data_IF_466668419055
#
_entry.id   IF_466668419055
#
_cell.length_a   1.000
_cell.length_b   1.000
_cell.length_c   1.000
_cell.angle_alpha   90.00
_cell.angle_beta   90.00
_cell.angle_gamma   90.00
#
_symmetry.space_group_name_H-M   'P 1'
#
loop_
_entity.id
_entity.type
_entity.pdbx_description
1 polymer ?
#
# COMPACT_ATOMS: atom_id res chain seq x y z
N UNK A 1 -13.59 -6.64 -1.92
CA UNK A 1 -14.38 -6.09 -0.56
C UNK A 1 -14.00 -7.32 0.47
N UNK A 2 -13.96 -9.03 0.13
CA UNK A 2 -14.11 -9.61 1.56
C UNK A 2 -12.50 -9.35 2.33
N UNK A 3 -11.19 -8.49 2.30
CA UNK A 3 -10.12 -8.26 2.76
C UNK A 3 -10.48 -7.13 3.52
N UNK A 4 -11.05 -5.91 3.01
CA UNK A 4 -11.64 -4.74 3.64
C UNK A 4 -12.35 -5.30 4.77
N UNK A 5 -13.40 -5.99 4.29
CA UNK A 5 -14.58 -7.06 5.58
C UNK A 5 -13.86 -7.58 6.88
N UNK A 6 -13.01 -8.16 6.50
CA UNK A 6 -11.89 -8.82 7.54
C UNK A 6 -11.53 -8.02 8.38
N UNK A 7 -11.51 -6.41 8.45
CA UNK A 7 -10.86 -5.64 9.17
C UNK A 7 -12.21 -4.76 9.53
N UNK A 8 -13.48 -4.77 9.35
CA UNK A 8 -14.22 -4.11 9.86
C UNK A 8 -14.36 -2.69 8.93
N UNK A 9 -13.58 -2.38 7.89
CA UNK A 9 -13.83 -1.13 7.09
C UNK A 9 -14.40 -1.34 6.20
N UNK A 10 -15.27 -0.29 6.06
CA UNK A 10 -16.28 0.11 4.33
C UNK A 10 -15.47 -0.01 3.84
N UNK A 11 -15.83 0.03 2.44
CA UNK A 11 -15.10 0.11 1.10
C UNK A 11 -15.55 2.02 0.69
N UNK A 12 -16.15 2.71 1.56
CA UNK A 12 -17.13 3.78 1.29
C UNK A 12 -16.07 4.85 2.06
N UNK A 13 -15.64 4.20 3.04
CA UNK A 13 -14.51 4.89 4.24
C UNK A 13 -13.23 4.80 3.67
N UNK A 14 -12.84 4.32 2.67
CA UNK A 14 -11.37 4.33 1.89
C UNK A 14 -11.42 4.93 0.40
N UNK A 15 -9.95 5.41 0.43
CA UNK A 15 -9.40 5.90 -1.08
C UNK A 15 -8.73 4.82 -1.54
N UNK A 16 -8.96 3.56 -2.54
CA UNK A 16 -7.94 3.30 -3.01
C UNK A 16 -7.79 3.84 -4.42
N UNK A 17 -6.20 3.66 -4.71
CA UNK A 17 -5.53 4.31 -5.39
C UNK A 17 -4.20 3.25 -6.08
N UNK A 18 -3.74 3.48 -7.61
CA UNK A 18 -2.87 2.59 -7.98
C UNK A 18 -1.40 3.69 -8.39
N UNK A 19 -0.31 3.37 -8.54
CA UNK A 19 1.18 4.11 -8.78
C UNK A 19 0.47 4.57 -10.06
N UNK A 20 0.77 3.24 -10.63
CA UNK A 20 0.56 3.54 -12.35
C UNK A 20 -0.87 3.41 -13.04
N UNK A 21 -1.18 4.27 -13.47
CA UNK A 21 -2.35 4.16 -14.12
C UNK A 21 -2.65 3.29 -15.81
N UNK A 22 -1.33 3.32 -16.33
CA UNK A 22 -2.16 2.34 -17.49
C UNK A 22 -1.83 0.67 -16.65
N UNK A 23 -2.39 0.07 -17.54
CA UNK A 23 -2.11 -1.56 -17.44
C UNK A 23 -0.57 -1.76 -18.09
N UNK A 24 0.18 -2.18 -17.95
CA UNK A 24 1.48 -2.56 -18.68
C UNK A 24 0.78 -3.56 -19.75
N UNK A 25 1.43 -3.71 -21.13
CA UNK A 25 1.41 -4.70 -21.62
C UNK A 25 2.02 -6.19 -21.33
N UNK A 26 1.21 -7.27 -21.22
CA UNK A 26 1.38 -8.68 -20.60
C UNK A 26 1.22 -8.33 -19.41
N UNK A 27 0.77 -7.59 -18.39
CA UNK A 27 1.12 -7.28 -16.91
C UNK A 27 1.96 -7.63 -16.68
N UNK A 28 3.26 -6.94 -17.15
CA UNK A 28 4.78 -6.67 -16.76
C UNK A 28 4.96 -6.18 -15.95
N UNK A 29 5.30 -5.96 -15.02
CA UNK A 29 5.92 -5.21 -13.83
C UNK A 29 6.18 -3.76 -14.70
N UNK A 30 5.75 -2.41 -13.93
CA UNK A 30 5.90 -1.04 -14.19
C UNK A 30 7.65 -0.98 -13.64
N UNK A 31 7.92 0.02 -15.19
CA UNK A 31 9.56 0.27 -15.10
C UNK A 31 9.93 1.46 -14.39
N UNK A 32 11.34 1.64 -14.03
CA UNK A 32 11.10 2.90 -13.05
C UNK A 32 10.75 3.88 -13.60
N UNK A 33 10.85 4.34 -14.82
CA UNK A 33 10.36 5.37 -15.61
C UNK A 33 8.79 5.77 -15.87
N UNK A 34 8.42 4.67 -15.59
CA UNK A 34 6.96 4.95 -15.80
C UNK A 34 6.21 4.87 -14.30
N UNK A 35 6.86 4.44 -13.04
CA UNK A 35 7.19 5.33 -12.08
C UNK A 35 7.18 6.56 -12.08
N UNK A 36 8.32 7.08 -12.24
CA UNK A 36 8.36 8.44 -11.85
C UNK A 36 7.01 9.02 -12.66
N UNK A 37 6.95 9.18 -13.90
CA UNK A 37 5.72 9.49 -14.54
C UNK A 37 4.78 10.08 -13.72
N UNK A 38 3.83 9.07 -13.14
CA UNK A 38 3.15 8.57 -12.58
C UNK A 38 3.02 9.00 -10.83
N UNK A 39 4.14 9.03 -10.13
CA UNK A 39 4.26 10.05 -9.18
C UNK A 39 3.53 11.27 -8.78
N UNK A 40 3.95 11.71 -9.50
CA UNK A 40 3.96 13.25 -8.87
C UNK A 40 2.02 13.17 -8.99
N UNK A 41 1.09 12.44 -9.93
CA UNK A 41 -0.56 12.33 -9.64
C UNK A 41 -0.90 11.67 -7.69
N UNK A 42 -0.29 10.28 -7.98
CA UNK A 42 0.08 9.98 -6.53
C UNK A 42 0.34 11.04 -5.41
N UNK A 43 0.99 11.83 -5.50
CA UNK A 43 1.91 12.64 -4.56
C UNK A 43 0.60 13.53 -4.62
N UNK A 44 0.00 14.67 -5.59
CA UNK A 44 -1.15 15.09 -5.39
C UNK A 44 -2.14 14.76 -4.82
N UNK A 45 -2.70 13.43 -5.24
CA UNK A 45 -3.72 12.53 -4.55
C UNK A 45 -3.45 12.68 -2.60
N UNK A 46 -2.18 12.21 -2.73
CA UNK A 46 -2.20 12.30 -1.02
C UNK A 46 -1.83 13.59 0.13
N UNK A 47 -1.67 14.65 -0.72
CA UNK A 47 -1.91 15.74 -0.04
C UNK A 47 -2.89 16.92 -0.31
N UNK A 48 -3.89 15.91 -0.52
CA UNK A 48 -5.15 16.39 -1.19
C UNK A 48 -5.59 15.83 0.30
N UNK A 49 -6.21 14.62 0.16
CA UNK A 49 -6.68 13.47 1.03
C UNK A 49 -5.98 13.34 2.23
N UNK A 50 -4.83 13.99 2.55
CA UNK A 50 -4.25 13.95 4.18
C UNK A 50 -4.29 12.47 4.98
N UNK A 51 -4.26 11.47 4.09
CA UNK A 51 -4.51 9.94 4.69
C UNK A 51 -3.46 10.01 6.18
N UNK A 52 -4.40 9.54 7.26
CA UNK A 52 -3.68 9.55 8.62
C UNK A 52 -2.92 8.03 8.42
N UNK A 53 -3.61 7.42 7.72
CA UNK A 53 -3.20 5.41 7.33
C UNK A 53 -3.10 5.07 5.86
N UNK A 54 -1.86 4.73 5.40
CA UNK A 54 -1.52 4.31 4.28
C UNK A 54 -1.57 2.84 4.31
N UNK A 55 -2.32 2.24 2.98
CA UNK A 55 -1.89 1.01 3.02
C UNK A 55 -1.31 0.47 1.93
N UNK A 56 -0.13 -0.30 1.50
CA UNK A 56 0.42 -0.31 -0.07
C UNK A 56 0.52 -1.54 0.00
N UNK A 57 -0.06 -2.29 -1.27
CA UNK A 57 -0.23 -3.63 -1.57
C UNK A 57 0.90 -3.99 -2.52
N UNK A 58 1.73 -4.87 -2.19
CA UNK A 58 3.05 -4.97 -2.79
C UNK A 58 4.04 -4.16 -3.17
N UNK A 59 5.20 -4.70 -3.40
CA UNK A 59 6.75 -3.84 -3.48
C UNK A 59 6.56 -2.64 -4.30
N UNK A 60 6.36 -2.68 -4.97
CA UNK A 60 6.35 -1.51 -6.00
C UNK A 60 5.20 -0.19 -5.06
N UNK A 61 4.72 -0.37 -4.50
CA UNK A 61 3.47 0.65 -3.75
C UNK A 61 4.30 0.69 -1.97
N UNK A 62 4.85 -0.20 -1.63
CA UNK A 62 5.83 -0.26 -0.71
C UNK A 62 6.74 1.10 -0.81
N UNK A 63 7.86 0.31 -1.78
CA UNK A 63 9.19 1.31 -2.10
C UNK A 63 8.63 2.73 -2.45
N UNK A 64 7.70 2.96 -3.32
CA UNK A 64 7.48 4.09 -3.65
C UNK A 64 6.68 5.15 -2.57
N UNK A 65 5.88 4.67 -1.43
CA UNK A 65 5.14 5.39 -0.32
C UNK A 65 6.62 5.76 0.77
N UNK A 66 7.51 4.77 0.95
CA UNK A 66 8.26 4.94 2.25
C UNK A 66 9.51 5.80 2.11
N UNK A 67 10.00 5.67 0.70
CA UNK A 67 10.82 6.32 0.20
C UNK A 67 10.25 7.66 0.18
N UNK A 68 8.96 8.14 -0.11
CA UNK A 68 8.66 9.43 -0.32
C UNK A 68 8.42 9.74 1.22
N UNK A 69 8.44 9.18 1.95
CA UNK A 69 8.27 9.49 3.65
C UNK A 69 9.40 9.42 4.50
N UNK A 70 10.78 9.25 4.14
CA UNK A 70 11.86 9.10 4.55
C UNK A 70 11.66 7.87 5.37
N UNK A 71 11.30 6.84 4.38
CA UNK A 71 11.86 5.23 5.36
C UNK A 71 12.38 4.18 4.78
N UNK A 72 13.39 4.88 3.28
CA UNK A 72 13.52 4.20 2.71
C UNK A 72 15.19 3.26 3.40
N UNK A 73 15.43 3.62 4.71
CA UNK A 73 16.82 2.66 5.08
C UNK A 73 15.68 1.26 6.10
N UNK A 74 14.54 1.34 5.84
CA UNK A 74 13.92 0.42 6.52
C UNK A 74 13.35 -1.11 5.28
N UNK A 75 13.57 0.24 3.89
CA UNK A 75 13.31 -1.36 2.79
C UNK A 75 13.71 -2.61 3.21
N UNK A 76 12.66 -3.75 2.89
CA UNK A 76 13.37 -5.05 2.73
C UNK A 76 12.19 -5.87 1.87
N UNK A 77 12.45 -6.87 1.45
CA UNK A 77 11.92 -7.53 0.75
C UNK A 77 9.99 -7.17 1.28
N UNK A 78 9.29 -7.06 0.13
CA UNK A 78 7.68 -7.34 0.80
C UNK A 78 7.53 -8.53 1.70
N UNK A 79 8.44 -9.82 1.61
CA UNK A 79 8.17 -11.14 2.82
C UNK A 79 8.44 -10.52 4.44
N UNK A 80 9.16 -9.55 4.15
CA UNK A 80 9.60 -9.21 5.75
C UNK A 80 8.85 -8.00 6.75
N UNK A 81 8.51 -7.51 5.80
CA UNK A 81 7.76 -5.94 5.47
C UNK A 81 6.14 -6.18 6.10
N UNK A 82 5.81 -7.29 5.46
CA UNK A 82 3.54 -7.12 5.23
C UNK A 82 3.58 -7.14 6.64
N UNK A 83 2.20 -6.81 7.07
CA UNK A 83 1.59 -7.00 8.10
C UNK A 83 2.62 -5.78 9.32
N UNK A 84 3.57 -5.43 9.44
CA UNK A 84 3.98 -4.68 9.68
C UNK A 84 3.53 -2.56 9.60
N UNK A 85 3.73 -2.00 10.74
CA UNK A 85 3.18 -0.50 10.71
C UNK A 85 4.88 0.15 11.15
N UNK A 86 4.61 1.15 10.33
CA UNK A 86 5.86 2.30 10.36
C UNK A 86 4.85 3.65 10.35
N UNK A 87 5.08 4.51 11.67
CA UNK A 87 4.77 5.84 11.79
C UNK A 87 5.82 7.17 11.35
N UNK A 88 5.49 7.77 10.68
CA UNK A 88 6.31 9.00 10.52
C UNK A 88 5.33 10.34 10.45
N UNK A 89 6.41 11.62 10.24
CA UNK A 89 5.69 12.66 10.11
C UNK A 89 5.08 12.97 8.54
N UNK A 90 4.26 13.85 8.63
CA UNK A 90 3.59 14.54 7.15
C UNK A 90 3.26 16.04 7.82
N UNK A 91 3.52 16.89 6.76
CA UNK A 91 3.00 18.38 6.90
C UNK A 91 1.56 18.35 7.63
N UNK A 92 0.78 17.09 7.46
CA UNK A 92 -0.52 17.39 8.21
C UNK A 92 -0.96 16.66 9.43
N UNK A 93 0.59 16.07 9.91
CA UNK A 93 0.27 15.07 10.84
C UNK A 93 0.93 13.58 10.97
N UNK A 94 0.94 13.17 12.26
CA UNK A 94 1.26 11.37 12.42
C UNK A 94 0.69 10.76 11.24
N UNK A 95 1.41 9.86 10.11
CA UNK A 95 1.02 9.06 9.03
C UNK A 95 1.38 7.64 9.82
N UNK A 96 0.92 6.41 9.72
CA UNK A 96 0.98 5.65 9.32
C UNK A 96 0.80 4.56 8.33
N UNK A 97 2.04 3.77 8.03
CA UNK A 97 2.37 3.25 6.88
C UNK A 97 2.41 1.70 6.85
N UNK A 98 1.18 1.16 6.37
CA UNK A 98 1.55 -0.73 6.90
C UNK A 98 1.56 -1.37 5.22
N UNK A 99 2.52 -1.57 5.08
CA UNK A 99 2.65 -2.52 3.73
C UNK A 99 2.02 -3.88 3.61
N UNK A 100 1.23 -4.15 2.69
CA UNK A 100 0.76 -5.42 2.94
C UNK A 100 0.73 -6.22 1.61
N UNK A 101 0.81 -7.68 1.23
CA UNK A 101 1.01 -8.37 0.06
C UNK A 101 -0.15 -7.61 -0.85
N UNK A 102 0.27 -7.85 -2.56
CA UNK A 102 -0.59 -7.24 -3.35
C UNK A 102 -1.61 -8.84 -3.21
N UNK A 103 -3.40 -8.45 -3.60
CA UNK A 103 -4.32 -9.60 -3.38
C UNK A 103 -4.03 -10.19 -4.30
N UNK A 104 -3.74 -10.09 -5.54
CA UNK A 104 -3.18 -11.15 -6.24
C UNK A 104 -2.25 -12.40 -6.27
N UNK A 105 -1.51 -11.89 -4.89
CA UNK A 105 -0.77 -13.62 -4.48
C UNK A 105 -1.80 -14.46 -3.82
N UNK A 106 -2.75 -13.96 -3.25
CA UNK A 106 -3.75 -15.08 -2.64
C UNK A 106 -5.04 -16.11 -3.76
N UNK A 107 -4.69 -15.53 -4.84
CA UNK A 107 -5.05 -16.29 -6.05
C UNK A 107 -4.40 -17.40 -6.49
N UNK A 108 -3.46 -17.75 -5.78
CA UNK A 108 -2.69 -18.67 -6.28
C UNK A 108 -2.41 -19.93 -4.84
N UNK A 109 -2.92 -19.05 -3.66
CA UNK A 109 -2.89 -20.15 -2.62
C UNK A 109 -3.76 -19.82 -1.47
N UNK A 110 -4.34 -20.84 -1.02
CA UNK A 110 -5.56 -20.52 0.03
C UNK A 110 -4.76 -20.21 1.30
N UNK A 111 -3.42 -20.68 1.89
CA UNK A 111 -2.76 -20.04 2.86
C UNK A 111 -2.23 -18.76 3.02
N UNK A 112 -2.30 -18.20 1.50
CA UNK A 112 -1.87 -16.96 1.75
C UNK A 112 -3.04 -15.90 1.77
N UNK A 113 -4.15 -16.52 1.51
CA UNK A 113 -5.36 -15.73 2.36
C UNK A 113 -5.87 -15.29 3.32
N UNK A 114 -5.15 -16.44 4.53
CA UNK A 114 -5.49 -15.97 5.99
C UNK A 114 -4.59 -15.24 6.60
N UNK A 115 -3.26 -15.25 5.62
CA UNK A 115 -2.36 -13.87 6.01
C UNK A 115 -2.28 -12.69 5.92
N UNK A 116 -3.17 -12.62 4.08
CA UNK A 116 -3.85 -11.29 3.89
C UNK A 116 -4.81 -10.68 5.00
N UNK A 117 -5.71 -11.31 5.31
CA UNK A 117 -7.09 -11.37 6.07
C UNK A 117 -6.25 -11.24 7.30
N UNK A 118 -5.13 -11.78 8.03
CA UNK A 118 -4.67 -11.32 9.59
C UNK A 118 -3.55 -9.73 9.49
N UNK A 119 -3.12 -9.65 7.86
CA UNK A 119 -2.30 -8.24 8.14
C UNK A 119 -3.21 -6.88 7.11
N UNK A 120 -4.58 -7.04 7.02
CA UNK A 120 -5.66 -6.38 6.63
C UNK A 120 -6.59 -6.19 8.20
N UNK A 121 -6.14 -6.62 9.14
CA UNK A 121 -7.04 -6.58 10.51
C UNK A 121 -5.91 -5.44 11.35
N UNK A 122 -4.74 -5.30 11.11
CA UNK A 122 -3.66 -4.35 11.53
C UNK A 122 -4.18 -3.16 11.27
N UNK A 123 -4.98 -2.62 10.17
CA UNK A 123 -5.71 -1.34 10.09
C UNK A 123 -6.59 -0.96 10.74
N UNK A 124 -7.06 -2.08 11.36
CA UNK A 124 -8.28 -1.50 12.79
C UNK A 124 -8.03 -0.57 13.36
N UNK A 125 -6.63 -0.87 14.09
CA UNK A 125 -6.57 -0.02 14.91
C UNK A 125 -6.23 1.45 14.68
N UNK A 126 -7.23 2.45 14.74
CA UNK A 126 -7.32 3.53 15.07
C UNK A 126 -7.91 4.08 16.01
#
# INVERSE_FOLDING_TARGET
NELLASASIDRADVYVTNIVKDRPPLNRDPLPGEIEIYGPFLDRQLEIIRPKTIATLGRFSMEYIMKRFGLESHLKPISQMHGKVFETDASYGKVRIVPLYHPAVAIYNSNTKSVLKSDFRILKKS
#
